data_IF_652142575343
#
_entry.id   IF_652142575343
#
_cell.length_a   1.000
_cell.length_b   1.000
_cell.length_c   1.000
_cell.angle_alpha   90.00
_cell.angle_beta   90.00
_cell.angle_gamma   90.00
#
_symmetry.space_group_name_H-M   'P 1'
#
loop_
_entity.id
_entity.type
_entity.pdbx_description
1 polymer ?
#
# COMPACT_ATOMS: atom_id res chain seq x y z
N UNK A 1 -4.42 8.47 -7.72
CA UNK A 1 -5.47 8.96 -7.60
C UNK A 1 -5.64 8.42 -5.92
N UNK A 2 -6.36 7.44 -6.18
CA UNK A 2 -7.09 6.40 -4.58
C UNK A 2 -5.78 6.38 -3.46
N UNK A 3 -4.46 6.20 -3.59
CA UNK A 3 -3.75 6.35 -2.36
C UNK A 3 -3.38 7.68 -2.19
N UNK A 4 -3.44 8.83 -2.65
CA UNK A 4 -2.75 9.97 -1.70
C UNK A 4 -4.88 10.31 -1.06
N UNK A 5 -5.29 10.16 -1.94
CA UNK A 5 -6.94 10.09 -0.92
C UNK A 5 -7.34 9.52 0.19
N UNK A 6 -6.16 8.28 0.32
CA UNK A 6 -6.46 7.58 1.54
C UNK A 6 -6.03 8.14 2.71
N UNK A 7 -5.04 9.01 2.28
CA UNK A 7 -4.06 9.56 3.29
C UNK A 7 -4.19 11.11 3.41
N UNK A 8 -5.24 11.76 2.39
CA UNK A 8 -5.37 13.38 2.59
C UNK A 8 -5.54 14.05 3.66
N UNK A 9 -5.88 13.46 4.93
CA UNK A 9 -6.12 13.96 6.08
C UNK A 9 -5.06 13.82 7.14
N UNK A 10 -4.24 13.95 6.52
CA UNK A 10 -2.85 13.67 7.03
C UNK A 10 -2.21 12.55 8.15
N UNK A 11 -3.51 11.27 8.14
CA UNK A 11 -3.33 10.62 9.45
C UNK A 11 -2.75 9.38 8.80
N UNK A 12 -1.56 8.43 9.41
CA UNK A 12 -1.64 7.19 9.03
C UNK A 12 -1.61 6.27 10.23
N UNK A 13 -1.99 5.09 9.72
CA UNK A 13 -1.85 3.77 10.77
C UNK A 13 -1.86 2.58 10.18
N UNK A 14 -1.59 1.91 10.92
CA UNK A 14 -1.25 0.01 10.11
C UNK A 14 -2.42 0.05 9.66
N UNK A 15 -3.82 0.15 9.97
CA UNK A 15 -4.72 -0.64 9.09
C UNK A 15 -5.12 0.46 8.01
N UNK A 16 -4.67 1.58 7.83
CA UNK A 16 -4.41 1.89 6.46
C UNK A 16 -3.51 1.61 5.66
N UNK A 17 -2.33 1.39 5.85
CA UNK A 17 -1.51 0.17 5.01
C UNK A 17 -1.52 -0.77 4.73
N UNK A 18 -2.51 -1.69 5.77
CA UNK A 18 -2.94 -3.01 5.44
C UNK A 18 -4.10 -2.57 4.41
N UNK A 19 -4.74 -1.84 4.53
CA UNK A 19 -5.50 -1.87 3.63
C UNK A 19 -5.11 -1.76 1.92
N UNK A 20 -4.33 -0.59 2.05
CA UNK A 20 -3.41 -0.08 0.46
C UNK A 20 -3.16 -1.40 0.05
N UNK A 21 -2.25 -2.30 0.70
CA UNK A 21 -1.47 -3.98 0.35
C UNK A 21 -2.63 -4.59 0.08
N UNK A 22 -3.96 -5.03 0.56
CA UNK A 22 -4.83 -5.50 0.32
C UNK A 22 -5.76 -5.23 -1.09
N UNK A 23 -6.45 -3.71 -1.42
CA UNK A 23 -6.41 -3.56 -2.26
C UNK A 23 -5.86 -3.38 -3.61
N UNK A 24 -4.39 -3.30 -3.40
CA UNK A 24 -3.45 -3.61 -4.30
C UNK A 24 -3.40 -5.46 -4.85
N UNK A 25 -3.36 -6.28 -3.85
CA UNK A 25 -3.65 -7.75 -4.10
C UNK A 25 -4.88 -7.68 -4.70
N UNK A 26 -5.96 -7.05 -4.31
CA UNK A 26 -7.18 -7.20 -5.04
C UNK A 26 -7.05 -6.95 -6.39
N UNK A 27 -6.53 -5.71 -6.92
CA UNK A 27 -6.46 -5.28 -8.08
C UNK A 27 -5.63 -6.03 -9.02
N UNK A 28 -4.40 -6.75 -8.43
CA UNK A 28 -3.66 -7.80 -9.05
C UNK A 28 -4.54 -9.12 -9.66
N UNK A 29 -5.28 -9.35 -8.44
CA UNK A 29 -6.32 -10.47 -8.65
C UNK A 29 -6.82 -10.23 -9.53
N UNK A 30 -7.49 -9.23 -9.49
CA UNK A 30 -8.77 -8.90 -10.77
C UNK A 30 -8.10 -8.74 -12.19
N UNK A 31 -6.71 -8.12 -12.57
CA UNK A 31 -6.08 -7.94 -13.59
C UNK A 31 -5.45 -9.75 -14.09
N UNK A 32 -5.39 -10.46 -13.52
CA UNK A 32 -5.04 -12.30 -13.65
C UNK A 32 -6.29 -12.66 -14.18
N UNK A 33 -7.45 -11.86 -13.45
CA UNK A 33 -8.76 -13.07 -14.12
C UNK A 33 -9.38 -12.46 -15.40
N UNK A 34 -8.70 -11.19 -15.73
CA UNK A 34 -9.54 -10.49 -17.19
C UNK A 34 -8.49 -10.32 -18.10
N UNK A 35 -7.26 -11.55 -17.70
CA UNK A 35 -6.13 -11.38 -19.13
C UNK A 35 -5.30 -9.67 -18.96
N UNK A 36 -5.24 -9.13 -17.83
CA UNK A 36 -4.30 -7.83 -17.51
C UNK A 36 -3.07 -8.00 -17.56
N UNK A 37 -2.34 -9.11 -16.98
CA UNK A 37 -1.44 -9.57 -15.96
C UNK A 37 -0.38 -8.38 -16.06
N UNK A 38 -0.04 -7.64 -17.56
CA UNK A 38 0.33 -6.18 -17.66
C UNK A 38 0.64 -5.53 -16.71
N UNK A 39 -0.91 -5.24 -15.92
CA UNK A 39 -0.83 -4.36 -15.22
C UNK A 39 -0.29 -4.77 -13.72
N UNK A 40 0.00 -5.49 -13.49
CA UNK A 40 0.51 -5.99 -11.91
C UNK A 40 1.84 -5.37 -11.73
N UNK A 41 2.65 -5.33 -12.82
CA UNK A 41 3.82 -4.74 -11.87
C UNK A 41 3.88 -3.23 -11.69
N UNK A 42 3.09 -2.91 -12.76
CA UNK A 42 2.51 -0.88 -12.43
C UNK A 42 1.81 -0.86 -11.22
N UNK A 43 0.92 -2.18 -10.80
CA UNK A 43 0.55 -2.09 -9.29
C UNK A 43 1.06 -2.00 -8.38
N UNK A 44 2.31 -3.28 -8.82
CA UNK A 44 3.45 -3.56 -7.15
C UNK A 44 3.96 -2.61 -7.00
N UNK A 45 4.71 -1.61 -7.98
CA UNK A 45 5.74 -0.41 -8.17
C UNK A 45 5.29 0.44 -7.31
N UNK A 46 3.83 0.76 -7.61
CA UNK A 46 3.08 2.09 -7.50
C UNK A 46 2.93 1.86 -6.22
N UNK A 47 2.54 1.05 -5.42
CA UNK A 47 2.53 0.84 -4.41
C UNK A 47 3.99 0.85 -3.14
N UNK A 48 4.78 -0.21 -3.52
CA UNK A 48 6.17 -0.12 -2.93
C UNK A 48 6.73 1.40 -2.91
N UNK A 49 6.66 2.34 -4.35
CA UNK A 49 7.22 3.76 -4.58
C UNK A 49 6.41 4.26 -3.51
N UNK A 50 5.15 4.29 -3.33
CA UNK A 50 4.26 5.18 -2.69
C UNK A 50 5.16 5.44 -1.03
N UNK A 51 4.76 3.60 -0.74
CA UNK A 51 5.29 3.44 1.09
C UNK A 51 6.54 3.99 1.06
N UNK A 52 7.67 3.59 0.03
CA UNK A 52 9.10 3.57 0.38
C UNK A 52 9.21 5.17 0.18
N UNK A 53 8.36 5.61 -0.49
CA UNK A 53 8.92 7.73 -0.53
C UNK A 53 7.68 8.32 0.49
N UNK A 54 6.46 7.73 1.00
CA UNK A 54 6.03 8.65 1.35
C UNK A 54 5.48 8.39 2.99
N UNK A 55 5.48 7.00 3.59
CA UNK A 55 5.33 6.05 4.83
C UNK A 55 6.70 5.57 5.68
N UNK A 56 7.94 5.65 5.03
CA UNK A 56 9.10 4.82 5.34
C UNK A 56 9.33 5.57 6.79
N UNK A 57 9.45 6.91 6.65
CA UNK A 57 9.63 7.92 7.71
C UNK A 57 8.45 7.19 8.92
N UNK A 58 7.56 7.67 9.02
CA UNK A 58 6.15 6.77 9.86
C UNK A 58 6.41 5.63 10.20
N UNK A 59 6.63 4.68 9.20
CA UNK A 59 7.04 3.09 9.73
C UNK A 59 7.86 2.76 10.51
N UNK A 60 9.54 3.50 10.25
CA UNK A 60 10.36 3.90 11.52
C UNK A 60 9.96 4.47 12.59
N UNK A 61 9.48 5.71 13.01
CA UNK A 61 8.61 5.76 14.29
C UNK A 61 8.17 4.80 14.65
N UNK A 62 6.95 4.07 14.01
CA UNK A 62 6.54 2.93 14.48
C UNK A 62 7.18 1.23 14.74
N UNK A 63 8.39 1.33 15.03
CA UNK A 63 9.56 0.59 15.34
C UNK A 63 10.31 -0.51 14.34
N UNK A 64 9.47 0.24 12.90
CA UNK A 64 9.33 -0.57 11.69
C UNK A 64 8.60 -1.76 11.34
N UNK A 65 8.10 -2.77 10.72
CA UNK A 65 7.40 -3.42 10.50
C UNK A 65 6.89 -4.39 11.41
N UNK A 66 8.23 -4.68 12.84
CA UNK A 66 7.62 -5.07 13.86
C UNK A 66 6.38 -4.18 14.56
N UNK A 67 6.59 -3.24 14.61
CA UNK A 67 4.94 -2.29 15.25
C UNK A 67 3.76 -2.93 14.42
N UNK A 68 3.90 -3.40 12.88
CA UNK A 68 2.66 -4.25 12.38
C UNK A 68 2.21 -5.16 13.34
N UNK A 69 2.62 -6.11 13.76
CA UNK A 69 2.78 -7.32 14.45
C UNK A 69 2.44 -7.13 15.64
N UNK A 70 2.80 -5.89 16.23
CA UNK A 70 2.31 -5.36 17.44
C UNK A 70 0.88 -4.44 17.94
N UNK A 71 0.23 -4.48 16.45
CA UNK A 71 -0.89 -3.16 16.54
C UNK A 71 -2.27 -4.49 16.38
#
# INVERSE_FOLDING_TARGET
RVLKEMFSDGHTNWGRIATLFAFGAALCKYSLENNKQELIEPITDSIALYISTNKSNWIRQQNGWVGFFLF
#
